data_IF_876631993517
#
_entry.id   IF_876631993517
#
_cell.length_a   1.000
_cell.length_b   1.000
_cell.length_c   1.000
_cell.angle_alpha   90.00
_cell.angle_beta   90.00
_cell.angle_gamma   90.00
#
_symmetry.space_group_name_H-M   'P 1'
#
loop_
_entity.id
_entity.type
_entity.pdbx_description
1 polymer ?
#
# COMPACT_ATOMS: atom_id res chain seq x y z
N UNK A 1 -17.98 4.72 -11.62
CA UNK A 1 -18.08 5.12 -9.96
C UNK A 1 -16.52 5.72 -10.19
N UNK A 2 -16.88 6.31 -8.67
CA UNK A 2 -15.86 7.21 -8.72
C UNK A 2 -14.27 5.76 -8.15
N UNK A 3 -14.70 4.71 -7.53
CA UNK A 3 -14.25 3.63 -6.92
C UNK A 3 -13.17 2.78 -7.69
N UNK A 4 -13.38 2.94 -9.20
CA UNK A 4 -12.88 2.48 -10.38
C UNK A 4 -12.06 3.38 -11.55
N UNK A 5 -12.00 4.37 -10.94
CA UNK A 5 -11.00 5.31 -12.13
C UNK A 5 -9.88 5.48 -11.55
N UNK A 6 -8.97 4.99 -11.91
CA UNK A 6 -7.57 5.28 -11.89
C UNK A 6 -6.88 6.65 -11.09
N UNK A 7 -6.15 6.57 -10.83
CA UNK A 7 -5.60 8.22 -9.98
C UNK A 7 -4.07 7.28 -9.25
N UNK A 8 -3.36 8.45 -9.75
CA UNK A 8 -2.17 8.36 -8.97
C UNK A 8 -1.97 8.32 -7.19
N UNK A 9 -1.75 6.82 -5.90
CA UNK A 9 -2.19 7.30 -5.15
C UNK A 9 -1.77 8.41 -3.84
N UNK A 10 -0.43 8.56 -4.36
CA UNK A 10 0.33 8.98 -3.73
C UNK A 10 0.68 8.33 -2.55
N UNK A 11 0.88 9.37 -1.52
CA UNK A 11 1.46 8.79 -0.04
C UNK A 11 0.72 7.67 0.66
N UNK A 12 -0.86 7.50 0.27
CA UNK A 12 -1.37 6.16 0.88
C UNK A 12 -0.86 4.71 -0.52
N UNK A 13 -0.35 4.78 -0.75
CA UNK A 13 0.81 3.84 -1.22
C UNK A 13 1.99 3.67 -0.35
N UNK A 14 2.17 4.27 0.46
CA UNK A 14 3.33 4.33 1.83
C UNK A 14 3.05 2.99 2.76
N UNK A 15 2.38 2.93 3.23
CA UNK A 15 1.88 1.43 3.95
C UNK A 15 2.02 0.14 2.82
N UNK A 16 1.97 0.33 1.90
CA UNK A 16 1.99 -1.32 0.56
C UNK A 16 3.42 -1.62 1.03
N UNK A 17 4.45 -0.27 0.84
CA UNK A 17 5.79 -0.44 0.92
C UNK A 17 6.20 -0.71 2.36
N UNK A 18 6.19 -0.47 2.97
CA UNK A 18 6.05 -0.71 4.27
C UNK A 18 5.94 -2.36 4.75
N UNK A 19 4.55 -2.38 4.49
CA UNK A 19 3.93 -4.13 4.46
C UNK A 19 5.06 -4.78 3.88
N UNK A 20 5.33 -4.68 2.93
CA UNK A 20 6.54 -5.70 1.76
C UNK A 20 7.98 -5.41 2.41
N UNK A 21 8.15 -4.69 3.24
CA UNK A 21 9.25 -4.40 3.63
C UNK A 21 9.30 -5.12 5.20
N UNK A 22 8.67 -4.77 6.18
CA UNK A 22 8.14 -5.84 7.35
C UNK A 22 7.92 -7.23 7.24
N UNK A 23 7.62 -7.68 6.27
CA UNK A 23 7.02 -8.91 5.74
C UNK A 23 8.12 -9.59 5.53
N UNK A 24 9.32 -9.05 4.62
CA UNK A 24 10.69 -9.98 4.57
C UNK A 24 11.76 -9.43 5.46
N UNK A 25 11.25 -8.67 6.78
CA UNK A 25 11.89 -8.72 7.70
C UNK A 25 13.36 -7.59 7.46
N UNK A 26 12.97 -6.96 6.31
CA UNK A 26 14.09 -5.37 6.04
C UNK A 26 14.07 -4.59 6.99
N UNK A 27 13.01 -4.65 7.37
CA UNK A 27 13.29 -3.32 8.76
C UNK A 27 12.04 -3.64 9.72
N UNK A 28 11.96 -2.89 10.81
CA UNK A 28 11.36 -3.24 11.54
C UNK A 28 10.57 -1.73 12.19
N UNK A 29 9.40 -1.62 12.84
CA UNK A 29 9.07 -0.25 13.34
C UNK A 29 9.89 0.35 14.01
N UNK A 30 11.12 0.19 14.99
CA UNK A 30 11.72 0.54 15.69
C UNK A 30 13.07 0.93 14.86
N UNK A 31 13.56 0.06 13.70
CA UNK A 31 14.26 1.07 12.70
C UNK A 31 14.11 2.26 12.17
N UNK A 32 15.60 2.82 12.49
CA UNK A 32 15.88 4.54 11.88
C UNK A 32 16.65 4.08 11.09
N UNK A 33 16.30 5.77 10.41
CA UNK A 33 16.88 6.62 9.39
C UNK A 33 17.22 7.99 9.48
N UNK A 34 18.05 8.53 9.27
CA UNK A 34 18.39 9.86 9.16
C UNK A 34 18.12 10.22 7.81
N UNK A 35 16.97 11.18 7.72
CA UNK A 35 16.21 12.15 7.37
C UNK A 35 16.71 13.54 7.05
N UNK A 36 17.33 13.61 6.07
CA UNK A 36 17.82 14.57 5.17
C UNK A 36 17.08 15.66 4.67
N UNK A 37 16.08 15.58 4.91
CA UNK A 37 14.93 16.45 3.83
C UNK A 37 14.68 16.39 2.31
N UNK A 38 15.75 15.41 2.04
CA UNK A 38 16.00 15.00 0.31
C UNK A 38 17.03 14.20 0.25
N UNK A 39 16.99 13.29 -0.80
CA UNK A 39 17.54 12.41 -1.56
C UNK A 39 17.67 12.53 -3.18
N UNK A 40 19.05 12.54 -3.26
CA UNK A 40 19.23 12.37 -4.90
C UNK A 40 19.58 11.04 -5.17
N UNK A 41 19.01 10.61 -6.26
CA UNK A 41 18.97 9.15 -7.01
C UNK A 41 19.35 9.48 -8.78
N UNK A 42 20.60 9.48 -8.89
CA UNK A 42 20.75 9.83 -10.41
C UNK A 42 21.09 11.16 -10.64
N UNK A 43 19.65 11.51 -11.48
CA UNK A 43 19.96 13.16 -11.66
C UNK A 43 18.29 13.39 -11.32
N UNK A 44 18.02 13.24 -10.32
CA UNK A 44 16.20 13.30 -9.58
C UNK A 44 17.01 13.32 -7.79
N UNK A 45 16.23 14.31 -7.54
CA UNK A 45 16.26 14.47 -6.12
C UNK A 45 14.57 14.76 -5.66
N UNK A 46 14.40 13.81 -5.05
CA UNK A 46 12.92 13.55 -3.85
C UNK A 46 13.38 14.10 -2.63
N UNK A 47 11.68 15.02 -2.55
CA UNK A 47 11.83 15.57 -1.25
C UNK A 47 10.75 15.46 -0.01
N UNK A 48 11.10 15.51 0.84
CA UNK A 48 9.83 15.07 1.55
C UNK A 48 8.92 16.44 1.22
N UNK A 49 7.57 16.43 1.54
CA UNK A 49 6.55 16.99 1.25
C UNK A 49 6.34 18.68 1.81
N UNK A 50 7.04 18.36 3.10
CA UNK A 50 7.13 19.74 3.99
C UNK A 50 8.21 20.38 3.46
N UNK A 51 9.32 19.96 2.82
CA UNK A 51 10.30 20.60 2.37
C UNK A 51 11.53 20.74 3.52
N UNK A 52 11.60 19.74 4.66
CA UNK A 52 12.39 19.40 5.73
C UNK A 52 12.96 18.37 6.12
N UNK A 53 13.87 18.53 6.59
CA UNK A 53 14.45 17.70 7.44
C UNK A 53 14.11 17.24 8.73
N UNK A 54 14.34 15.97 9.06
CA UNK A 54 13.45 15.61 10.73
C UNK A 54 14.77 14.62 11.39
N UNK A 55 15.94 14.38 10.66
CA UNK A 55 17.10 14.17 11.92
C UNK A 55 16.46 12.67 12.03
N UNK A 56 17.40 12.05 12.73
CA UNK A 56 17.08 10.61 12.98
C UNK A 56 15.31 9.90 13.05
N UNK A 57 14.76 9.15 12.52
CA UNK A 57 13.45 8.92 12.74
C UNK A 57 13.28 7.23 12.47
N UNK A 58 12.22 7.10 13.21
CA UNK A 58 11.99 5.11 12.76
C UNK A 58 10.89 5.32 11.84
N UNK A 59 10.76 3.71 11.62
CA UNK A 59 9.82 3.30 10.52
C UNK A 59 8.76 4.02 10.61
N UNK A 60 8.35 3.53 12.15
CA UNK A 60 7.00 4.11 12.50
C UNK A 60 6.14 6.02 12.36
N UNK A 61 7.64 6.88 12.60
CA UNK A 61 7.76 8.65 12.32
C UNK A 61 7.78 8.41 10.73
N UNK A 62 8.45 7.58 9.51
CA UNK A 62 8.55 7.53 8.35
C UNK A 62 6.79 7.30 7.84
N UNK A 63 5.70 6.88 8.34
CA UNK A 63 4.65 6.89 8.26
C UNK A 63 3.89 7.93 8.95
N UNK A 64 3.82 8.70 10.15
CA UNK A 64 3.42 9.40 10.88
C UNK A 64 3.59 10.83 10.14
N UNK A 65 4.32 11.33 9.87
CA UNK A 65 5.12 12.32 9.18
C UNK A 65 4.99 12.06 7.59
N UNK A 66 4.62 10.97 7.31
CA UNK A 66 4.75 10.95 5.39
C UNK A 66 6.37 10.67 5.08
N UNK A 67 6.82 10.16 5.39
CA UNK A 67 8.66 11.00 5.22
C UNK A 67 8.65 10.42 3.41
N UNK A 68 8.86 11.06 2.54
CA UNK A 68 9.22 10.39 1.02
C UNK A 68 10.49 9.51 1.53
N UNK A 69 11.56 10.58 1.67
CA UNK A 69 12.88 9.85 1.93
C UNK A 69 13.07 8.65 3.30
N UNK A 70 11.77 8.77 3.60
CA UNK A 70 12.54 7.46 4.52
C UNK A 70 11.47 6.12 4.03
N UNK A 71 10.61 6.18 2.74
CA UNK A 71 10.36 5.38 1.94
C UNK A 71 11.30 4.87 0.99
N UNK A 72 11.89 5.77 0.36
CA UNK A 72 13.03 5.29 -0.87
C UNK A 72 14.00 4.68 0.30
N UNK A 73 14.20 4.87 1.52
CA UNK A 73 15.07 4.49 2.25
C UNK A 73 14.65 2.73 3.07
N UNK A 74 13.38 2.48 2.92
CA UNK A 74 12.29 1.25 3.45
C UNK A 74 12.71 0.39 2.01
N UNK A 75 12.26 0.91 0.54
CA UNK A 75 12.58 0.52 -0.39
C UNK A 75 14.37 0.02 -0.86
N UNK A 76 14.93 0.98 -0.77
CA UNK A 76 16.30 0.19 -0.59
C UNK A 76 16.88 -1.10 0.19
N UNK A 77 16.52 -1.16 1.28
CA UNK A 77 16.39 -2.36 2.44
C UNK A 77 16.19 -3.41 2.09
N UNK A 78 14.32 -3.65 1.54
CA UNK A 78 13.42 -4.26 0.60
C UNK A 78 14.13 -4.59 -1.10
N UNK A 79 14.75 -3.88 -1.73
CA UNK A 79 14.62 -4.31 -3.47
C UNK A 79 13.43 -3.81 -4.05
N UNK A 80 14.18 -3.73 -5.13
CA UNK A 80 13.13 -3.24 -6.09
C UNK A 80 12.55 -4.51 -6.80
N UNK A 81 12.64 -5.66 -6.88
CA UNK A 81 12.58 -6.96 -7.14
C UNK A 81 11.51 -7.87 -6.41
N UNK A 82 11.45 -7.14 -4.82
CA UNK A 82 10.97 -8.05 -4.01
C UNK A 82 9.56 -6.95 -3.76
N UNK A 83 9.34 -5.47 -3.94
CA UNK A 83 8.92 -4.48 -4.25
C UNK A 83 7.88 -4.82 -5.26
N UNK A 84 8.14 -5.02 -6.24
CA UNK A 84 7.56 -5.06 -7.30
C UNK A 84 6.77 -6.42 -7.01
N UNK A 85 6.98 -7.62 -6.63
CA UNK A 85 6.57 -8.78 -6.21
C UNK A 85 5.24 -8.29 -5.42
N UNK A 86 5.65 -7.69 -4.36
CA UNK A 86 4.31 -7.18 -3.40
C UNK A 86 3.38 -6.44 -4.18
N UNK A 87 4.22 -5.73 -4.57
CA UNK A 87 2.52 -4.40 -5.66
C UNK A 87 2.13 -5.57 -6.49
N UNK A 88 2.63 -6.37 -7.18
CA UNK A 88 1.71 -7.54 -7.97
C UNK A 88 0.93 -8.54 -7.25
N UNK A 89 1.35 -9.06 -5.88
CA UNK A 89 0.49 -9.72 -5.01
C UNK A 89 -0.22 -9.09 -4.24
N UNK A 90 -0.39 -7.79 -4.14
CA UNK A 90 -1.28 -7.06 -3.46
C UNK A 90 -2.69 -6.68 -4.87
N UNK A 91 -2.44 -7.19 -6.20
CA UNK A 91 -3.62 -6.94 -6.89
C UNK A 91 -3.23 -5.86 -7.74
N UNK A 92 -2.72 -5.07 -7.72
CA UNK A 92 -2.06 -3.62 -8.38
C UNK A 92 -1.83 -3.91 -9.89
N UNK A 93 -2.30 -3.22 -10.94
CA UNK A 93 -2.04 -3.80 -11.88
C UNK A 93 -3.72 -4.44 -12.72
N UNK A 94 -4.17 -5.28 -11.74
CA UNK A 94 -5.27 -5.87 -12.79
C UNK A 94 -6.62 -5.43 -11.51
N UNK A 95 -7.42 -6.33 -12.21
CA UNK A 95 -8.87 -5.71 -12.35
C UNK A 95 -9.03 -6.58 -10.86
N UNK A 96 -9.61 -6.26 -9.26
CA UNK A 96 -10.42 -6.71 -8.62
C UNK A 96 -11.66 -8.19 -8.59
N UNK A 97 -12.00 -7.63 -9.82
CA UNK A 97 -13.25 -8.64 -10.39
C UNK A 97 -14.16 -8.42 -10.07
N UNK A 98 -14.79 -7.30 -9.90
CA UNK A 98 -16.46 -6.97 -9.27
C UNK A 98 -17.02 -7.15 -10.70
N UNK A 99 -18.17 -7.74 -10.79
CA UNK A 99 -19.21 -7.70 -11.91
C UNK A 99 -19.64 -6.51 -12.39
N UNK A 100 -18.77 -5.42 -12.93
CA UNK A 100 -18.89 -3.81 -13.08
C UNK A 100 -18.64 -3.80 -14.43
N UNK A 101 -18.86 -3.36 -15.04
CA UNK A 101 -18.18 -2.87 -16.69
C UNK A 101 -17.57 -2.11 -16.92
N UNK A 102 -16.80 -1.05 -15.88
CA UNK A 102 -16.58 -0.41 -15.34
C UNK A 102 -15.28 -0.12 -14.61
N UNK A 103 -14.60 -1.28 -14.38
CA UNK A 103 -13.49 -1.21 -13.88
C UNK A 103 -12.20 -0.77 -14.41
N UNK A 104 -11.33 -0.06 -14.18
CA UNK A 104 -10.11 0.00 -14.41
C UNK A 104 -9.09 -0.76 -13.53
N UNK A 105 -8.13 -1.18 -14.31
CA UNK A 105 -6.75 -1.81 -13.60
C UNK A 105 -6.21 -1.57 -13.18
N UNK A 106 -6.16 0.51 -13.08
CA UNK A 106 -4.83 0.61 -12.85
C UNK A 106 -3.76 0.38 -13.83
N UNK A 107 -2.60 1.22 -13.69
CA UNK A 107 -1.34 1.18 -14.01
C UNK A 107 0.01 0.53 -13.23
N UNK A 108 0.76 -0.06 -13.42
CA UNK A 108 2.06 -0.66 -13.01
C UNK A 108 3.40 -1.03 -13.99
N UNK A 109 3.09 -0.34 -14.77
CA UNK A 109 4.10 -0.93 -16.08
C UNK A 109 5.31 -0.19 -15.71
N UNK A 110 5.18 0.60 -15.17
CA UNK A 110 6.59 1.79 -14.51
C UNK A 110 7.27 0.91 -14.22
N UNK A 111 7.00 0.07 -13.43
CA UNK A 111 7.85 -1.33 -12.34
C UNK A 111 8.02 -2.47 -13.60
N UNK A 112 8.23 -2.37 -14.50
CA UNK A 112 8.13 -3.49 -15.40
C UNK A 112 9.73 -2.83 -16.42
N UNK A 113 10.16 -1.62 -15.97
CA UNK A 113 11.10 -0.68 -17.04
C UNK A 113 12.20 -1.09 -15.83
N UNK A 114 13.39 -0.45 -16.88
CA UNK A 114 15.46 -0.46 -16.52
C UNK A 114 15.41 1.18 -15.52
N UNK A 115 15.72 0.89 -14.59
CA UNK A 115 16.38 2.18 -13.73
C UNK A 115 15.56 2.28 -12.42
N UNK A 116 16.37 2.69 -11.01
CA UNK A 116 15.53 2.66 -9.59
C UNK A 116 14.39 3.30 -9.46
N UNK A 117 14.80 5.21 -10.54
CA UNK A 117 13.87 6.05 -10.28
C UNK A 117 11.98 5.63 -10.15
N UNK A 118 11.90 4.24 -11.09
CA UNK A 118 10.55 3.46 -11.36
C UNK A 118 10.02 3.08 -10.18
N UNK A 119 10.75 1.92 -9.11
CA UNK A 119 10.32 1.84 -7.90
C UNK A 119 10.46 2.52 -7.13
N UNK A 120 11.15 3.47 -6.63
CA UNK A 120 11.47 4.39 -6.22
C UNK A 120 10.26 5.89 -5.82
N UNK A 121 9.58 6.34 -7.22
CA UNK A 121 8.66 7.15 -7.32
C UNK A 121 7.25 6.25 -6.64
N UNK A 122 7.27 4.59 -7.31
CA UNK A 122 6.17 4.05 -6.85
C UNK A 122 5.65 3.60 -5.29
N UNK A 123 7.08 3.56 -4.65
CA UNK A 123 7.13 3.45 -3.41
C UNK A 123 6.48 4.12 -2.14
N UNK A 124 6.08 5.64 -3.01
CA UNK A 124 5.58 6.52 -2.50
C UNK A 124 4.61 6.97 -3.16
N UNK A 125 3.81 6.38 -4.37
CA UNK A 125 2.80 6.02 -5.24
C UNK A 125 2.82 7.27 -6.10
N UNK A 126 3.85 7.76 -6.53
CA UNK A 126 3.56 8.23 -8.16
C UNK A 126 4.49 7.48 -8.81
N UNK A 127 3.76 7.83 -10.89
CA UNK A 127 4.19 7.32 -11.32
C UNK A 127 3.91 5.37 -11.72
N UNK A 128 2.67 5.46 -11.14
CA UNK A 128 1.93 4.57 -10.91
C UNK A 128 0.38 4.32 -10.78
N UNK A 129 -0.49 4.07 -11.20
CA UNK A 129 -2.38 4.04 -11.24
C UNK A 129 -2.80 3.26 -10.38
N UNK A 130 -3.29 3.32 -9.31
CA UNK A 130 -4.28 2.30 -8.82
C UNK A 130 -5.69 3.21 -8.61
N UNK A 131 -6.58 1.81 -8.22
CA UNK A 131 -8.30 2.49 -8.34
C UNK A 131 -8.47 2.24 -7.25
N UNK A 132 -9.41 3.36 -6.42
CA UNK A 132 -9.74 3.49 -4.78
C UNK A 132 -10.66 2.11 -4.39
N UNK A 133 -10.71 1.40 -5.25
CA UNK A 133 -11.28 0.07 -4.47
C UNK A 133 -9.67 -1.04 -4.82
N UNK A 134 -8.86 -1.18 -5.43
CA UNK A 134 -7.52 -1.75 -5.67
C UNK A 134 -7.01 -1.20 -3.97
N UNK A 135 -6.88 -0.32 -3.61
CA UNK A 135 -6.52 0.44 -2.18
C UNK A 135 -7.15 -0.29 -0.87
N UNK A 136 -8.36 -0.66 -1.02
CA UNK A 136 -9.59 -0.46 -0.24
C UNK A 136 -9.04 -2.03 0.37
N UNK A 137 -8.88 -2.68 -0.84
CA UNK A 137 -8.67 -4.49 -0.69
C UNK A 137 -7.28 -4.49 -0.15
N UNK A 138 -6.03 -3.88 -0.55
CA UNK A 138 -5.24 -3.90 -0.37
C UNK A 138 -5.04 -3.60 1.60
N UNK A 139 -5.60 -2.34 1.87
CA UNK A 139 -5.79 -2.09 3.23
C UNK A 139 -6.54 -3.39 4.00
N UNK A 140 -7.81 -3.60 3.23
CA UNK A 140 -8.39 -4.85 3.99
C UNK A 140 -7.53 -5.94 4.46
N UNK A 141 -6.46 -6.33 3.62
CA UNK A 141 -5.54 -7.53 3.74
C UNK A 141 -4.67 -7.15 4.98
N UNK A 142 -4.62 -5.95 5.62
CA UNK A 142 -3.58 -5.84 7.26
C UNK A 142 -4.49 -5.76 7.76
N UNK A 143 -5.94 -5.76 7.94
CA UNK A 143 -7.15 -5.83 8.92
C UNK A 143 -7.55 -7.19 8.75
N UNK A 144 -7.18 -7.91 7.69
CA UNK A 144 -7.43 -9.77 7.64
C UNK A 144 -6.81 -10.11 7.62
N UNK A 145 -5.18 -10.06 8.82
CA UNK A 145 -4.37 -10.52 9.22
C UNK A 145 -2.64 -11.00 8.24
N UNK A 146 -3.13 -10.10 7.07
CA UNK A 146 -2.69 -10.62 5.69
C UNK A 146 -3.14 -11.41 4.56
N UNK A 147 -4.14 -11.60 4.49
CA UNK A 147 -5.42 -12.47 4.01
C UNK A 147 -5.85 -12.17 3.05
N UNK A 148 -5.27 -11.79 1.57
CA UNK A 148 -6.26 -11.18 0.55
C UNK A 148 -7.67 -11.52 0.23
N UNK A 149 -8.42 -10.52 0.35
CA UNK A 149 -9.87 -11.60 -0.53
C UNK A 149 -9.99 -10.88 -1.64
N UNK A 150 -11.80 -11.35 -2.41
CA UNK A 150 -12.20 -10.59 -3.23
C UNK A 150 -13.12 -9.76 -2.49
N UNK A 151 -13.26 -8.51 -3.25
CA UNK A 151 -14.34 -7.56 -2.77
C UNK A 151 -15.52 -8.13 -2.91
N UNK A 152 -16.93 -8.47 -2.20
CA UNK A 152 -18.17 -8.39 -3.11
C UNK A 152 -19.37 -7.31 -2.97
N UNK A 153 -20.01 -7.74 -3.59
CA UNK A 153 -21.18 -6.49 -3.28
C UNK A 153 -22.78 -7.28 -2.95
N UNK A 154 -22.84 -8.48 -3.10
CA UNK A 154 -23.64 -9.56 -3.34
C UNK A 154 -23.68 -10.53 -1.90
N UNK A 155 -24.33 -10.60 -0.88
CA UNK A 155 -24.36 -10.92 -0.03
C UNK A 155 -24.68 -12.38 -0.23
N UNK A 156 -26.16 -12.54 -0.83
CA UNK A 156 -26.60 -13.88 -1.17
C UNK A 156 -27.61 -13.63 -2.36
N UNK A 157 -28.10 -15.06 -3.20
CA UNK A 157 -28.91 -14.70 -3.39
C UNK A 157 -30.50 -15.51 -3.19
N UNK A 158 -31.83 -15.35 -2.95
CA UNK A 158 -33.01 -15.33 -2.45
C UNK A 158 -34.16 -15.46 -3.64
N UNK A 159 -34.26 -16.85 -4.18
CA UNK A 159 -35.37 -17.50 -5.10
C UNK A 159 -36.69 -17.12 -4.39
N UNK A 160 -37.73 -17.66 -5.53
CA UNK A 160 -38.71 -17.41 -5.26
C UNK A 160 -39.49 -18.41 -4.45
N UNK A 161 -38.85 -19.61 -4.37
CA UNK A 161 -39.15 -21.16 -3.69
C UNK A 161 -38.40 -20.72 -2.62
N UNK A 162 -38.04 -19.69 -2.05
CA UNK A 162 -37.79 -19.43 -0.32
C UNK A 162 -35.97 -20.16 -0.35
N UNK A 163 -35.84 -20.53 -1.46
CA UNK A 163 -34.10 -21.03 -0.92
C UNK A 163 -33.49 -19.69 -1.35
N UNK A 164 -32.14 -19.69 -0.73
CA UNK A 164 -31.01 -18.51 -0.36
C UNK A 164 -29.82 -19.24 -0.46
N UNK A 165 -29.17 -18.66 -1.68
CA UNK A 165 -27.60 -19.04 -1.44
C UNK A 165 -27.16 -18.21 -1.10
N UNK A 166 -25.75 -18.21 -0.36
CA UNK A 166 -25.10 -17.22 -0.15
C UNK A 166 -24.01 -17.14 -1.03
N UNK A 167 -23.69 -15.76 -1.30
CA UNK A 167 -22.22 -15.69 -2.32
C UNK A 167 -21.01 -15.68 -1.49
N UNK A 168 -20.62 -17.11 -1.91
CA UNK A 168 -19.56 -17.28 -1.44
C UNK A 168 -18.13 -16.24 -1.15
N UNK A 169 -17.44 -16.33 -0.39
CA UNK A 169 -15.93 -15.33 0.12
C UNK A 169 -14.85 -15.97 -0.63
N UNK A 170 -14.45 -15.51 -1.88
CA UNK A 170 -13.28 -15.94 -2.58
C UNK A 170 -11.73 -15.49 -2.35
N UNK A 171 -11.49 -16.46 -1.41
CA UNK A 171 -9.86 -16.16 -0.58
C UNK A 171 -8.84 -15.87 -1.79
N UNK A 172 -8.05 -14.79 -2.00
CA UNK A 172 -7.12 -15.08 -2.72
C UNK A 172 -5.43 -15.38 -2.21
N UNK A 173 -5.40 -15.64 -0.92
CA UNK A 173 -4.20 -15.78 -0.43
C UNK A 173 -3.38 -14.97 0.73
N UNK A 174 -2.82 -15.61 1.00
CA UNK A 174 -1.97 -14.64 2.03
C UNK A 174 -0.87 -13.96 1.14
N UNK A 175 -0.82 -12.62 1.57
CA UNK A 175 0.05 -11.70 1.16
C UNK A 175 1.49 -11.41 1.80
N UNK A 176 1.08 -10.84 2.68
CA UNK A 176 2.18 -10.98 4.27
C UNK A 176 1.70 -11.59 5.04
N UNK A 177 2.75 -11.87 5.99
CA UNK A 177 2.51 -12.62 7.45
C UNK A 177 1.47 -11.87 8.71
N UNK A 178 1.18 -12.92 9.05
CA UNK A 178 0.26 -12.33 9.66
C UNK A 178 0.74 -11.34 11.44
N UNK A 179 2.45 -11.21 11.46
CA UNK A 179 3.26 -10.87 12.30
C UNK A 179 2.97 -9.27 11.43
N UNK A 180 3.54 -9.12 10.01
CA UNK A 180 4.08 -7.73 9.32
C UNK A 180 2.44 -7.45 9.42
N UNK A 181 1.39 -7.77 9.28
CA UNK A 181 0.15 -7.35 9.25
C UNK A 181 -0.35 -6.20 10.54
N UNK A 182 0.43 -7.06 12.10
CA UNK A 182 0.11 -6.47 12.89
C UNK A 182 0.80 -5.42 13.14
N UNK A 183 2.31 -5.75 12.69
CA UNK A 183 2.97 -4.40 13.32
C UNK A 183 2.77 -3.34 12.46
N UNK A 184 2.13 -3.45 11.06
CA UNK A 184 1.96 -2.44 10.23
C UNK A 184 0.79 -1.75 10.63
N UNK A 185 -0.30 -2.49 11.01
CA UNK A 185 -1.68 -2.19 11.86
C UNK A 185 -1.72 -1.35 12.94
N UNK A 186 -0.49 -1.47 14.05
CA UNK A 186 -0.01 -0.27 15.08
C UNK A 186 0.41 0.91 14.68
N UNK A 187 1.50 0.79 13.33
CA UNK A 187 2.52 1.66 12.58
C UNK A 187 0.68 2.92 12.14
N UNK A 188 0.14 2.16 11.87
CA UNK A 188 -1.12 2.83 11.41
C UNK A 188 -1.79 3.72 12.19
N UNK A 189 -2.28 2.51 13.66
CA UNK A 189 -3.00 3.34 14.38
C UNK A 189 -2.44 4.62 15.21
N UNK A 190 -1.08 4.44 15.16
CA UNK A 190 0.37 5.48 15.30
C UNK A 190 -0.22 6.77 14.45
N UNK A 191 0.14 6.31 13.11
CA UNK A 191 0.02 7.73 12.02
C UNK A 191 -1.40 8.60 12.33
N UNK A 192 -2.83 7.95 13.17
CA UNK A 192 -4.25 8.51 13.26
C UNK A 192 -3.84 9.70 14.66
N UNK A 193 -2.84 8.45 15.59
CA UNK A 193 -3.06 8.76 17.23
C UNK A 193 -2.06 10.59 17.12
N UNK A 194 -1.00 10.51 16.40
CA UNK A 194 0.32 11.26 16.59
C UNK A 194 0.71 12.29 14.83
N UNK A 195 0.09 11.90 14.03
CA UNK A 195 0.54 11.73 12.60
C UNK A 195 -0.93 13.42 12.21
N UNK A 196 -0.27 12.94 10.61
CA UNK A 196 -1.40 14.28 10.29
C UNK A 196 -2.63 13.68 10.04
N UNK A 197 -3.32 12.47 10.55
CA UNK A 197 -4.98 11.61 10.44
C UNK A 197 -5.49 11.97 11.57
N UNK A 198 -5.23 12.65 12.37
CA UNK A 198 -5.86 12.84 14.12
C UNK A 198 -7.22 12.83 14.46
N UNK A 199 -8.07 13.67 12.43
CA UNK A 199 -9.27 13.56 12.71
C UNK A 199 -10.21 12.24 11.96
N UNK A 200 -9.25 11.31 11.76
CA UNK A 200 -9.97 9.71 10.81
C UNK A 200 -9.59 8.90 12.47
N UNK A 201 -9.64 9.37 13.51
CA UNK A 201 -9.68 8.53 14.72
C UNK A 201 -11.03 8.84 15.12
N UNK A 202 -11.28 7.33 15.93
CA UNK A 202 -12.64 6.75 15.94
C UNK A 202 -13.09 6.23 17.18
#
# INVERSE_FOLDING_TARGET
>A
PVTFKSYEPGSVFKPITMAAALDRGAVSPSSTFVDTGSITVGPFTIKNSDGKAHGEATMTEVLEQSLNTGVVHVLGELGNDAFRAYVKAFGFGERVGLPLDTEAAGNISSLDRDGDVYAITASYGQGITVTPIQLAQAYATFANEGVMVRPRLVKELRYPDGVVRPVEVDVRGRVISKKAARLLNAMLVSVVESGHARRAGV
#
